data_IF_024117185477
#
_entry.id   IF_024117185477
#
_cell.length_a   1.000
_cell.length_b   1.000
_cell.length_c   1.000
_cell.angle_alpha   90.00
_cell.angle_beta   90.00
_cell.angle_gamma   90.00
#
_symmetry.space_group_name_H-M   'P 1'
#
loop_
_entity.id
_entity.type
_entity.pdbx_description
1 polymer ?
#
# COMPACT_ATOMS: atom_id res chain seq x y z
N UNK A 1 22.60 34.02 3.29
CA UNK A 1 21.32 32.84 3.78
C UNK A 1 21.42 31.39 2.82
N UNK A 2 21.88 30.81 3.35
CA UNK A 2 22.71 29.24 2.50
C UNK A 2 20.89 28.89 2.66
N UNK A 3 20.44 28.41 1.50
CA UNK A 3 19.52 27.40 1.59
C UNK A 3 20.14 26.34 1.43
N UNK A 4 20.27 25.30 2.18
CA UNK A 4 20.17 24.04 2.27
C UNK A 4 19.11 23.36 1.44
N UNK A 5 19.45 22.68 0.65
CA UNK A 5 18.69 22.06 0.04
C UNK A 5 18.10 21.19 0.78
N UNK A 6 17.15 20.88 1.58
CA UNK A 6 17.29 19.48 2.03
C UNK A 6 16.74 18.22 0.74
N UNK A 7 17.72 17.60 0.23
CA UNK A 7 17.73 16.47 -0.31
C UNK A 7 17.11 14.96 0.96
N UNK A 8 16.29 15.14 0.72
CA UNK A 8 15.46 14.31 1.42
C UNK A 8 16.56 12.71 0.88
N UNK A 9 16.91 12.42 1.70
CA UNK A 9 18.25 11.32 1.65
C UNK A 9 17.12 10.59 1.49
N UNK A 10 18.07 9.55 0.03
CA UNK A 10 17.42 8.02 -0.06
C UNK A 10 17.50 7.09 0.41
N UNK A 11 16.62 6.88 1.16
CA UNK A 11 15.82 5.84 2.16
C UNK A 11 16.49 4.43 1.95
N UNK A 12 17.67 4.35 1.78
CA UNK A 12 18.92 2.90 1.64
C UNK A 12 17.32 2.09 2.30
N UNK A 13 16.62 1.40 1.71
CA UNK A 13 15.85 0.18 1.43
C UNK A 13 16.78 -1.01 1.41
N UNK A 14 16.94 -1.40 2.71
CA UNK A 14 17.82 -2.55 2.75
C UNK A 14 16.98 -3.79 1.75
N UNK A 15 17.64 -4.53 1.11
CA UNK A 15 17.22 -5.67 0.28
C UNK A 15 16.11 -6.48 1.05
N UNK A 16 15.00 -5.90 1.19
CA UNK A 16 14.30 -7.26 2.09
C UNK A 16 13.92 -8.78 1.66
N UNK A 17 14.37 -9.44 2.55
CA UNK A 17 13.88 -11.04 2.04
C UNK A 17 12.47 -11.02 2.64
N UNK A 18 11.69 -11.71 1.28
CA UNK A 18 10.35 -12.08 1.31
C UNK A 18 10.38 -13.17 1.30
N UNK A 19 9.81 -14.05 2.28
CA UNK A 19 9.41 -15.55 2.03
C UNK A 19 8.82 -15.88 0.52
N UNK A 20 10.13 -16.90 -0.27
CA UNK A 20 9.68 -17.43 -1.66
C UNK A 20 8.88 -18.47 -1.22
N UNK A 21 8.13 -18.29 -2.55
CA UNK A 21 7.04 -19.51 -2.70
C UNK A 21 7.80 -20.76 -3.29
N UNK A 22 9.20 -20.70 -3.35
CA UNK A 22 9.60 -21.66 -4.28
C UNK A 22 10.12 -22.84 -3.01
N UNK A 23 9.46 -24.27 -3.69
CA UNK A 23 9.63 -25.34 -2.78
C UNK A 23 8.33 -25.56 -2.21
N UNK A 24 7.30 -24.77 -2.53
CA UNK A 24 5.56 -24.97 -2.27
C UNK A 24 4.84 -24.82 -3.33
N UNK A 25 3.79 -26.13 -3.13
CA UNK A 25 3.05 -26.70 -4.05
C UNK A 25 1.54 -25.82 -4.29
N UNK A 26 1.14 -25.43 -5.03
CA UNK A 26 -0.43 -24.57 -5.05
C UNK A 26 -1.62 -26.11 -4.47
N UNK A 27 -2.28 -25.38 -3.29
CA UNK A 27 -3.37 -26.29 -3.08
C UNK A 27 -4.68 -26.79 -4.07
N UNK A 28 -4.23 -26.49 -5.01
CA UNK A 28 -4.90 -26.89 -6.42
C UNK A 28 -4.87 -25.75 -7.62
N UNK A 29 -4.87 -26.33 -9.10
CA UNK A 29 -5.17 -25.79 -10.42
C UNK A 29 -5.76 -24.24 -10.33
N UNK A 30 -7.02 -24.37 -9.88
CA UNK A 30 -7.73 -23.64 -9.30
C UNK A 30 -7.14 -22.04 -8.57
N UNK A 31 -6.48 -22.11 -7.45
CA UNK A 31 -5.98 -21.64 -6.90
C UNK A 31 -4.69 -21.07 -7.38
N UNK A 32 -3.81 -21.61 -8.37
CA UNK A 32 -2.82 -20.90 -9.16
C UNK A 32 -3.39 -20.29 -10.08
N UNK A 33 -4.49 -20.45 -10.77
CA UNK A 33 -5.01 -19.37 -11.35
C UNK A 33 -5.58 -18.30 -10.75
N UNK A 34 -6.69 -18.51 -9.37
CA UNK A 34 -6.43 -17.06 -9.12
C UNK A 34 -5.12 -16.45 -8.26
N UNK A 35 -4.06 -17.02 -7.96
CA UNK A 35 -2.93 -16.38 -7.72
C UNK A 35 -2.47 -15.19 -9.08
N UNK A 36 -2.38 -15.97 -10.35
CA UNK A 36 -1.95 -15.36 -11.77
C UNK A 36 -2.78 -14.05 -11.98
N UNK A 37 -3.93 -14.29 -11.91
CA UNK A 37 -5.52 -13.26 -11.78
C UNK A 37 -5.47 -11.65 -11.10
N UNK A 38 -4.36 -12.55 -9.82
CA UNK A 38 -4.39 -11.34 -8.95
C UNK A 38 -2.80 -9.70 -9.44
N UNK A 39 -4.16 -8.91 -9.59
CA UNK A 39 -3.35 -7.69 -10.02
C UNK A 39 -2.39 -7.07 -8.93
N UNK A 40 -1.57 -6.07 -9.47
CA UNK A 40 -1.22 -5.09 -8.19
C UNK A 40 -1.78 -3.67 -8.43
N UNK A 41 -2.76 -3.24 -9.16
CA UNK A 41 -3.58 -2.33 -9.71
C UNK A 41 -4.28 -2.43 -10.57
N UNK A 42 -5.61 -1.29 -10.58
CA UNK A 42 -6.74 -1.42 -11.21
C UNK A 42 -7.60 -2.67 -10.86
N UNK A 43 -7.58 -3.09 -9.51
CA UNK A 43 -7.92 -4.29 -8.86
C UNK A 43 -9.72 -3.63 -9.31
N UNK A 44 -10.84 -4.60 -9.21
CA UNK A 44 -12.25 -4.42 -9.26
C UNK A 44 -12.38 -3.77 -8.21
N UNK A 45 -12.06 -3.42 -6.63
CA UNK A 45 -13.05 -2.34 -6.09
C UNK A 45 -12.27 -1.49 -6.44
N UNK A 46 -10.59 -1.17 -6.36
CA UNK A 46 -10.61 -0.38 -7.28
C UNK A 46 -11.02 0.75 -8.30
N UNK A 47 -11.22 -0.42 -8.92
CA UNK A 47 -12.24 0.55 -10.50
C UNK A 47 -13.85 1.18 -9.97
N UNK A 48 -14.34 0.16 -8.92
CA UNK A 48 -15.74 0.59 -8.61
C UNK A 48 -15.55 2.13 -7.79
N UNK A 49 -14.52 1.76 -7.01
CA UNK A 49 -14.47 3.28 -5.64
C UNK A 49 -14.12 4.33 -6.49
N UNK A 50 -13.20 4.67 -7.90
CA UNK A 50 -12.92 5.78 -8.87
C UNK A 50 -13.66 6.28 -9.67
N UNK A 51 -15.08 4.97 -10.20
CA UNK A 51 -16.03 5.47 -10.50
C UNK A 51 -17.34 5.99 -9.58
N UNK A 52 -17.44 5.68 -8.80
CA UNK A 52 -17.94 6.10 -7.39
C UNK A 52 -17.81 7.59 -7.19
N UNK A 53 -16.40 7.61 -7.03
CA UNK A 53 -15.93 9.32 -6.86
C UNK A 53 -16.33 9.88 -8.03
N UNK A 54 -15.81 9.43 -9.40
CA UNK A 54 -15.95 10.16 -10.17
C UNK A 54 -17.36 10.86 -10.76
N UNK A 55 -18.49 10.32 -10.25
CA UNK A 55 -19.63 10.09 -10.55
C UNK A 55 -20.12 11.13 -9.01
N UNK A 56 -19.30 11.09 -8.32
CA UNK A 56 -19.77 12.61 -6.87
C UNK A 56 -19.17 13.55 -7.20
N UNK A 57 -18.60 13.57 -8.42
CA UNK A 57 -17.82 14.92 -8.48
C UNK A 57 -16.31 15.17 -8.03
N UNK A 58 -15.70 13.95 -7.02
CA UNK A 58 -14.67 14.14 -6.62
C UNK A 58 -13.49 13.97 -7.37
N UNK A 59 -12.76 14.89 -7.45
CA UNK A 59 -11.16 15.19 -8.14
C UNK A 59 -9.89 14.40 -7.49
N UNK A 60 -9.06 13.30 -7.84
CA UNK A 60 -8.16 12.59 -7.45
C UNK A 60 -7.05 12.32 -8.23
N UNK A 61 -6.14 11.82 -7.21
CA UNK A 61 -4.67 11.62 -8.39
C UNK A 61 -4.18 10.06 -7.84
N UNK A 62 -3.91 9.73 -9.21
CA UNK A 62 -3.61 7.81 -8.83
C UNK A 62 -2.38 7.85 -8.77
N UNK A 63 -1.88 6.53 -7.58
CA UNK A 63 -0.73 6.28 -7.36
C UNK A 63 0.39 6.98 -7.26
N UNK A 64 0.05 7.89 -6.50
CA UNK A 64 1.55 8.80 -6.01
C UNK A 64 2.45 8.42 -5.32
N UNK A 65 3.87 8.48 -6.07
CA UNK A 65 5.11 8.10 -5.91
C UNK A 65 6.19 8.54 -4.77
N UNK A 66 5.12 9.90 -4.82
CA UNK A 66 6.51 10.85 -3.77
C UNK A 66 5.36 10.54 -1.95
N UNK A 67 4.59 9.75 -2.04
CA UNK A 67 4.06 9.53 -0.34
C UNK A 67 4.13 8.03 0.06
N UNK A 68 4.45 7.93 1.07
CA UNK A 68 4.75 6.55 1.52
C UNK A 68 3.69 5.70 1.00
N UNK A 69 4.60 4.29 1.07
CA UNK A 69 2.77 3.67 0.61
C UNK A 69 2.29 3.20 -0.49
N UNK A 70 2.72 4.64 -1.19
CA UNK A 70 2.04 4.75 -2.92
C UNK A 70 0.69 4.27 -2.46
N UNK A 71 -0.36 5.53 -2.43
CA UNK A 71 -1.73 5.61 -1.76
C UNK A 71 -2.10 5.52 -3.14
N UNK A 72 -3.51 4.56 -3.49
CA UNK A 72 -4.14 4.31 -4.80
C UNK A 72 -4.91 5.44 -4.88
N UNK A 73 -5.24 6.05 -4.07
CA UNK A 73 -5.91 8.04 -4.72
C UNK A 73 -5.68 8.70 -3.51
N UNK A 74 -5.40 9.81 -4.15
CA UNK A 74 -4.83 10.96 -2.72
C UNK A 74 -5.75 11.85 -3.66
N UNK A 75 -6.43 13.02 -2.59
CA UNK A 75 -6.92 14.17 -2.26
C UNK A 75 -6.37 15.11 -2.06
N UNK A 76 -5.27 15.46 -2.97
CA UNK A 76 -4.29 16.69 -2.21
C UNK A 76 -4.97 18.24 -1.45
N UNK A 77 -5.75 18.24 -1.93
CA UNK A 77 -6.78 19.76 -1.27
C UNK A 77 -7.48 19.02 -0.36
N UNK A 78 -7.85 17.94 -0.07
CA UNK A 78 -8.39 17.48 1.52
C UNK A 78 -7.53 17.04 2.19
N UNK A 79 -6.14 17.17 1.81
CA UNK A 79 -5.12 16.16 2.75
C UNK A 79 -5.36 14.94 2.79
N UNK A 80 -5.92 14.07 1.71
CA UNK A 80 -6.77 12.61 2.32
C UNK A 80 -6.09 11.75 1.36
N UNK A 81 -5.09 10.66 1.91
CA UNK A 81 -4.69 9.53 1.16
C UNK A 81 -5.49 8.17 1.32
N UNK A 82 -5.90 7.58 0.29
CA UNK A 82 -6.74 6.24 0.26
C UNK A 82 -5.95 5.32 -0.44
N UNK A 83 -6.07 4.08 0.54
CA UNK A 83 -5.30 2.44 0.03
C UNK A 83 -6.79 2.03 -0.08
N UNK A 84 -6.54 1.08 -0.98
CA UNK A 84 -7.33 0.20 -1.43
C UNK A 84 -7.46 -1.25 -1.19
N UNK A 85 -6.75 -1.71 -0.32
CA UNK A 85 -5.90 -3.00 0.00
C UNK A 85 -7.22 -3.83 0.61
N UNK A 86 -6.61 -5.41 0.09
CA UNK A 86 -7.55 -6.52 0.43
C UNK A 86 -6.94 -6.87 1.96
N UNK A 87 -8.19 -7.21 2.81
CA UNK A 87 -8.47 -7.61 4.06
C UNK A 87 -7.45 -9.00 3.89
N UNK A 88 -7.30 -9.84 3.23
CA UNK A 88 -6.62 -11.14 3.48
C UNK A 88 -4.85 -10.76 2.89
N UNK A 89 -4.45 -10.05 2.44
CA UNK A 89 -3.16 -9.83 2.21
C UNK A 89 -2.63 -8.87 3.48
N UNK A 90 -3.30 -8.07 4.01
CA UNK A 90 -2.79 -6.87 5.16
C UNK A 90 -3.50 -7.71 6.26
N UNK A 91 -3.95 -8.67 6.55
CA UNK A 91 -4.33 -9.73 7.72
C UNK A 91 -5.25 -8.62 8.70
N UNK A 92 -6.33 -8.10 8.09
CA UNK A 92 -7.48 -7.86 8.98
C UNK A 92 -7.60 -9.34 9.96
N UNK A 93 -8.46 -8.41 11.27
CA UNK A 93 -8.44 -9.39 12.10
C UNK A 93 -7.45 -10.91 12.14
N UNK A 94 -5.78 -10.16 12.19
CA UNK A 94 -4.48 -11.35 11.95
C UNK A 94 -5.08 -12.45 13.16
N UNK A 95 -5.63 -12.31 13.89
CA UNK A 95 -5.96 -13.79 14.88
C UNK A 95 -6.89 -15.02 14.26
N UNK A 96 -7.88 -15.02 13.43
CA UNK A 96 -8.54 -15.38 12.95
C UNK A 96 -8.22 -15.75 11.64
N UNK A 97 -7.49 -14.93 10.95
CA UNK A 97 -6.62 -15.26 9.81
C UNK A 97 -5.90 -16.32 10.14
N UNK A 98 -5.07 -15.87 11.15
CA UNK A 98 -3.99 -16.81 11.28
C UNK A 98 -4.43 -18.00 11.54
N UNK A 99 -5.31 -18.53 12.37
CA UNK A 99 -6.02 -19.61 13.25
C UNK A 99 -6.06 -20.16 11.55
N UNK A 100 -7.33 -19.95 10.60
CA UNK A 100 -7.77 -20.18 9.35
C UNK A 100 -6.37 -20.82 8.53
N UNK A 101 -5.51 -19.71 8.75
CA UNK A 101 -4.10 -20.46 7.69
C UNK A 101 -3.09 -21.17 8.06
N UNK A 102 -3.39 -21.77 9.41
CA UNK A 102 -2.61 -22.97 10.01
C UNK A 102 -3.58 -24.24 9.91
N UNK A 103 -4.69 -24.03 9.49
CA UNK A 103 -5.41 -25.43 8.87
C UNK A 103 -5.66 -24.61 7.45
N UNK A 104 -4.82 -24.59 6.55
CA UNK A 104 -4.84 -24.22 5.13
C UNK A 104 -3.31 -25.03 4.76
N UNK A 105 -3.21 -25.21 3.18
CA UNK A 105 -1.81 -25.50 2.83
C UNK A 105 -0.89 -24.33 2.92
N UNK A 106 0.22 -24.86 3.15
CA UNK A 106 1.23 -23.79 3.31
C UNK A 106 1.22 -22.94 4.36
N UNK A 107 1.08 -23.65 5.17
CA UNK A 107 0.74 -22.59 6.41
C UNK A 107 2.44 -21.43 6.82
N UNK A 108 3.66 -22.19 6.29
CA UNK A 108 4.84 -21.98 6.76
C UNK A 108 5.06 -20.91 5.71
N UNK A 109 4.50 -20.89 4.35
CA UNK A 109 4.84 -19.87 3.47
C UNK A 109 3.82 -18.74 4.07
N UNK A 110 2.06 -18.85 3.99
CA UNK A 110 1.37 -17.85 3.92
C UNK A 110 2.00 -17.44 5.23
N UNK A 111 1.68 -17.24 6.45
CA UNK A 111 1.90 -16.86 7.99
C UNK A 111 2.82 -15.56 7.98
N UNK A 112 4.01 -16.49 7.59
CA UNK A 112 5.44 -15.15 7.61
C UNK A 112 5.18 -13.89 6.74
N UNK A 113 4.58 -14.30 5.38
CA UNK A 113 4.44 -13.47 4.31
C UNK A 113 3.21 -12.27 4.98
N UNK A 114 2.30 -12.68 5.69
CA UNK A 114 1.54 -11.92 6.06
C UNK A 114 1.64 -11.26 7.43
N UNK A 115 2.11 -11.11 8.22
CA UNK A 115 2.93 -10.70 9.63
C UNK A 115 3.93 -9.46 8.63
N UNK A 116 4.28 -10.24 7.79
CA UNK A 116 5.91 -9.00 6.99
C UNK A 116 4.76 -8.17 6.51
N UNK A 117 3.83 -8.52 5.75
CA UNK A 117 2.80 -7.29 4.77
C UNK A 117 2.72 -6.15 6.06
N UNK A 118 1.36 -7.13 7.32
CA UNK A 118 1.15 -6.26 8.54
C UNK A 118 2.23 -4.98 8.88
N UNK A 119 3.79 -5.52 9.11
CA UNK A 119 4.71 -4.80 9.67
C UNK A 119 5.09 -3.81 9.04
N UNK A 120 5.18 -4.22 7.85
CA UNK A 120 5.33 -2.94 6.53
C UNK A 120 4.47 -2.10 6.75
N UNK A 121 3.16 -2.30 6.91
CA UNK A 121 2.19 -1.16 6.48
C UNK A 121 1.82 -0.38 7.79
N UNK A 122 2.11 -1.02 8.79
CA UNK A 122 2.36 -0.86 10.14
C UNK A 122 3.65 0.91 9.92
N UNK A 123 4.64 0.21 9.56
CA UNK A 123 5.54 1.28 9.07
C UNK A 123 5.40 2.58 7.81
N UNK A 124 4.51 2.01 7.02
CA UNK A 124 3.99 3.07 5.92
C UNK A 124 2.85 4.22 6.86
N UNK A 125 2.43 3.78 7.70
CA UNK A 125 1.32 4.46 8.46
C UNK A 125 2.27 5.93 9.12
N UNK A 126 3.16 5.06 10.25
CA UNK A 126 4.01 5.74 10.72
C UNK A 126 4.91 6.73 10.12
N UNK A 127 5.18 6.54 8.35
CA UNK A 127 5.80 7.67 7.56
C UNK A 127 5.18 8.32 7.35
N UNK A 128 3.77 7.95 6.75
CA UNK A 128 2.82 8.93 6.14
C UNK A 128 3.05 9.83 7.19
N UNK A 129 2.42 9.48 8.78
CA UNK A 129 1.99 10.68 9.79
C UNK A 129 3.11 11.25 9.54
N UNK A 130 4.37 10.86 9.54
CA UNK A 130 5.44 12.04 9.72
C UNK A 130 5.30 12.63 8.69
N UNK A 131 5.43 12.16 7.61
CA UNK A 131 5.88 13.11 5.99
C UNK A 131 4.43 13.97 5.72
N UNK A 132 3.10 13.30 6.38
CA UNK A 132 1.97 14.26 5.82
C UNK A 132 2.30 16.33 5.48
N UNK A 133 2.62 16.50 6.27
CA UNK A 133 2.15 18.01 6.21
C UNK A 133 3.18 18.43 5.19
N UNK A 134 4.35 17.64 4.82
CA UNK A 134 5.09 18.37 4.20
C UNK A 134 4.84 17.99 2.97
N UNK A 135 4.68 16.99 1.74
CA UNK A 135 4.12 16.03 0.52
C UNK A 135 3.04 15.89 0.09
N UNK A 136 2.14 16.74 1.18
CA UNK A 136 0.78 17.13 0.65
C UNK A 136 1.12 18.40 -0.27
N UNK A 137 1.89 19.32 0.11
CA UNK A 137 1.72 20.53 -0.12
C UNK A 137 2.59 20.83 -1.83
N UNK A 138 3.65 19.96 -1.83
CA UNK A 138 4.34 19.71 -3.21
C UNK A 138 3.56 18.75 -4.39
N UNK A 139 2.26 17.90 -3.67
CA UNK A 139 1.75 17.19 -4.64
C UNK A 139 0.39 18.26 -5.20
N UNK A 140 0.01 18.82 -4.24
CA UNK A 140 -1.28 19.78 -4.85
C UNK A 140 -0.47 20.92 -5.26
N UNK A 141 0.96 21.15 -5.84
CA UNK A 141 1.47 22.36 -6.56
C UNK A 141 1.15 23.78 -5.81
N UNK A 142 0.91 23.90 -4.59
CA UNK A 142 0.63 24.78 -3.56
C UNK A 142 2.49 25.10 -3.62
N UNK A 143 3.34 25.48 -4.30
CA UNK A 143 4.36 26.64 -3.69
C UNK A 143 3.45 27.67 -2.68
N UNK A 144 3.99 27.60 -0.89
CA UNK A 144 3.86 28.56 -0.59
C UNK A 144 5.31 29.57 -1.11
N UNK A 145 4.47 30.70 -1.89
CA UNK A 145 5.31 32.02 -1.43
C UNK A 145 5.15 32.44 -0.47
N UNK A 146 6.06 32.10 0.40
CA UNK A 146 6.36 32.74 1.61
C UNK A 146 6.36 34.43 1.60
N UNK A 147 5.70 35.11 2.60
CA UNK A 147 5.91 36.73 1.74
C UNK A 147 6.37 37.30 3.07
#
# INVERSE_FOLDING_TARGET
MIFQSMRFGNISRMPRKTPSFAGFSPSSPASSRAMRGNRKRDTKPEMLLRRALWRAGYRYRLHVSGLPGRPDLVFPRARVAVFCDGDFWHGRDWLVLREKLERRANPGYWIPKIEMNIRRDRQQEADLACCCALKFDQISGVMRTEN
#
